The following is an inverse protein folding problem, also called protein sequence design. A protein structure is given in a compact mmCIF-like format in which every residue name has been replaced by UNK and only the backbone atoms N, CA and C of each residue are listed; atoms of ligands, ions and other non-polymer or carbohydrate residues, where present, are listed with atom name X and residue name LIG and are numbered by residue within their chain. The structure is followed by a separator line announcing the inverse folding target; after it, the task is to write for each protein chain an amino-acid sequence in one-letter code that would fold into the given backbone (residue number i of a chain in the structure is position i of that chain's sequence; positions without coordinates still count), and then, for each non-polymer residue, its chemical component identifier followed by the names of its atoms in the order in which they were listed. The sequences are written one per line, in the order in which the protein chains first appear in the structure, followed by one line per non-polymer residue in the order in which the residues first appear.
data_IF_327146519956
#
_entry.id   IF_327146519956
#
_cell.length_a   1.000
_cell.length_b   1.000
_cell.length_c   1.000
_cell.angle_alpha   90.00
_cell.angle_beta   90.00
_cell.angle_gamma   90.00
#
_symmetry.space_group_name_H-M   'P 1'
#
loop_
_entity.id
_entity.type
_entity.pdbx_description
1 polymer ?
#
# COMPACT_ATOMS: atom_id res chain seq x y z
N UNK A 1 16.77 23.54 -3.44
CA UNK A 1 16.02 22.27 -2.44
C UNK A 1 17.72 21.77 -2.41
N UNK A 2 17.69 20.88 -1.51
CA UNK A 2 18.82 20.05 -1.26
C UNK A 2 18.61 18.73 -1.78
N UNK A 3 19.61 18.30 -2.09
CA UNK A 3 19.02 16.66 -1.94
C UNK A 3 18.36 15.98 -1.07
N UNK A 4 18.87 16.33 0.10
CA UNK A 4 18.06 15.62 1.30
C UNK A 4 16.38 15.88 1.23
N UNK A 5 16.17 16.85 1.03
CA UNK A 5 14.58 17.69 0.72
C UNK A 5 14.21 16.67 -0.07
N UNK A 6 14.42 16.15 -1.52
CA UNK A 6 13.21 15.78 -2.23
C UNK A 6 13.59 14.15 -1.48
N UNK A 7 13.91 13.53 -0.62
CA UNK A 7 13.80 12.23 0.19
C UNK A 7 12.62 12.33 0.75
N UNK A 8 12.28 13.76 1.65
CA UNK A 8 11.67 13.74 2.44
C UNK A 8 10.26 14.16 1.64
N UNK A 9 10.47 14.90 0.82
CA UNK A 9 9.45 15.52 -0.59
C UNK A 9 8.44 13.99 -0.82
N UNK A 10 9.58 13.24 -1.71
CA UNK A 10 8.85 12.22 -2.37
C UNK A 10 8.57 11.20 -1.16
N UNK A 11 8.87 11.41 0.09
CA UNK A 11 8.93 10.35 1.62
C UNK A 11 9.62 9.25 1.03
N UNK A 12 10.76 9.24 0.49
CA UNK A 12 11.60 8.09 0.66
C UNK A 12 12.87 7.80 2.02
N UNK A 13 12.51 8.95 2.79
CA UNK A 13 12.77 8.97 4.42
C UNK A 13 11.50 9.24 4.98
N UNK A 14 11.32 8.48 6.04
CA UNK A 14 10.50 9.34 7.16
C UNK A 14 10.19 10.36 7.76
N UNK A 15 9.36 11.09 7.30
CA UNK A 15 9.23 12.78 7.95
C UNK A 15 8.16 12.69 9.36
N UNK A 16 8.65 13.06 10.83
CA UNK A 16 7.47 13.43 11.86
C UNK A 16 6.73 11.25 12.04
N UNK A 17 5.68 11.58 12.02
CA UNK A 17 4.84 10.43 11.56
C UNK A 17 4.19 10.06 10.17
N UNK A 18 4.59 10.67 9.02
CA UNK A 18 5.02 10.06 7.74
C UNK A 18 6.02 9.17 7.83
N UNK A 19 5.58 8.08 6.98
CA UNK A 19 5.86 6.67 7.24
C UNK A 19 6.39 6.44 5.50
N UNK A 20 7.40 5.63 4.93
CA UNK A 20 7.94 5.29 3.76
C UNK A 20 7.51 5.29 2.64
N UNK A 21 6.91 6.08 1.28
CA UNK A 21 5.91 5.84 0.58
C UNK A 21 6.37 4.67 -0.13
N UNK A 22 7.45 4.07 0.00
CA UNK A 22 8.33 2.91 -1.19
C UNK A 22 7.43 1.31 -0.11
N UNK A 23 6.82 1.48 0.69
CA UNK A 23 6.05 -0.33 1.21
C UNK A 23 5.36 -0.50 0.16
N UNK A 24 4.52 -0.10 -0.24
CA UNK A 24 3.33 -0.41 -1.27
C UNK A 24 4.53 -0.95 -2.64
N UNK A 25 5.19 -1.03 -2.93
CA UNK A 25 6.26 -1.35 -3.76
C UNK A 25 6.72 -3.10 -3.80
N UNK A 26 6.52 -3.47 -2.14
CA UNK A 26 6.47 -4.74 -1.62
C UNK A 26 5.66 -5.50 -2.20
N UNK A 27 4.28 -4.95 -2.90
CA UNK A 27 3.17 -5.87 -3.50
C UNK A 27 3.37 -6.11 -5.17
N UNK A 28 4.12 -4.92 -5.79
CA UNK A 28 4.22 -5.26 -6.75
C UNK A 28 5.44 -6.46 -7.45
N UNK A 29 6.52 -6.38 -5.98
CA UNK A 29 7.54 -7.08 -6.36
C UNK A 29 6.97 -8.59 -5.56
N UNK A 30 6.13 -8.21 -4.77
CA UNK A 30 5.23 -9.79 -4.61
C UNK A 30 5.04 -10.45 -5.55
N UNK A 31 4.06 -10.00 -6.02
CA UNK A 31 3.83 -10.48 -7.40
C UNK A 31 4.01 -10.67 -8.32
N UNK A 32 5.39 -10.23 -8.90
CA UNK A 32 5.87 -11.18 -9.80
C UNK A 32 7.19 -12.04 -9.53
N UNK A 33 7.24 -12.25 -8.53
CA UNK A 33 7.99 -13.24 -7.50
C UNK A 33 7.18 -14.42 -7.34
N UNK A 34 5.47 -14.21 -7.51
CA UNK A 34 4.33 -14.83 -7.14
C UNK A 34 4.15 -15.75 -9.18
N UNK A 35 4.32 -14.54 -9.71
CA UNK A 35 4.50 -15.64 -11.22
C UNK A 35 5.51 -16.21 -11.67
N UNK A 36 6.46 -16.00 -10.95
CA UNK A 36 7.96 -17.17 -11.14
C UNK A 36 8.23 -17.17 -12.08
N UNK A 37 8.39 -15.86 -12.98
CA UNK A 37 9.21 -16.56 -14.74
C UNK A 37 10.03 -14.86 -14.30
N UNK A 38 11.10 -15.53 -13.50
CA UNK A 38 12.48 -14.29 -13.49
C UNK A 38 13.12 -13.58 -14.88
N UNK A 39 12.62 -12.37 -15.15
CA UNK A 39 13.49 -12.03 -16.23
C UNK A 39 13.64 -10.59 -16.36
N UNK A 40 14.72 -10.31 -16.06
CA UNK A 40 15.48 -8.61 -14.88
C UNK A 40 15.14 -7.74 -15.94
N UNK A 41 14.84 -7.96 -16.98
CA UNK A 41 14.27 -6.86 -17.33
C UNK A 41 12.61 -6.29 -17.59
N UNK A 42 11.73 -6.95 -17.24
CA UNK A 42 10.23 -6.54 -17.16
C UNK A 42 10.48 -6.41 -15.64
N UNK A 43 11.25 -7.07 -14.65
CA UNK A 43 11.08 -6.68 -13.10
C UNK A 43 11.76 -5.21 -13.57
N UNK A 44 12.87 -5.01 -13.81
CA UNK A 44 13.17 -3.48 -13.54
C UNK A 44 12.59 -2.63 -14.02
N UNK A 45 12.00 -2.61 -15.49
CA UNK A 45 11.24 -2.02 -15.91
C UNK A 45 9.69 -1.76 -14.72
N UNK A 46 9.23 -2.45 -14.37
CA UNK A 46 8.17 -2.73 -13.91
C UNK A 46 8.31 -1.38 -12.56
N UNK A 47 9.23 -1.97 -12.28
CA UNK A 47 9.63 -1.98 -10.61
C UNK A 47 9.80 0.07 -10.44
N UNK A 48 10.75 0.68 -11.53
CA UNK A 48 10.73 1.81 -12.19
C UNK A 48 9.50 2.45 -12.05
N UNK A 49 8.28 1.72 -13.25
CA UNK A 49 7.54 2.37 -13.46
C UNK A 49 6.16 2.78 -12.04
N UNK A 50 6.02 1.41 -11.47
CA UNK A 50 5.49 1.24 -10.37
C UNK A 50 6.35 2.59 -8.62
N UNK A 51 7.21 2.31 -8.99
CA UNK A 51 7.99 3.41 -8.16
C UNK A 51 7.59 4.78 -8.22
N UNK A 52 8.13 5.03 -9.58
CA UNK A 52 7.38 6.51 -10.51
C UNK A 52 5.60 6.83 -9.57
N UNK A 53 5.21 5.69 -10.31
CA UNK A 53 3.84 6.27 -10.00
C UNK A 53 3.39 5.83 -8.14
N UNK A 54 3.83 5.41 -7.64
CA UNK A 54 4.47 5.81 -5.99
C UNK A 54 4.76 7.24 -5.59
N UNK A 55 5.54 7.42 -6.05
CA UNK A 55 5.99 8.62 -5.76
C UNK A 55 5.29 9.69 -6.11
N UNK A 56 4.62 9.66 -7.21
CA UNK A 56 3.49 10.87 -7.89
C UNK A 56 2.47 10.64 -6.69
N UNK A 57 1.91 9.30 -6.56
CA UNK A 57 0.44 9.17 -5.60
C UNK A 57 1.09 10.06 -4.28
N UNK A 58 2.38 9.85 -3.44
CA UNK A 58 2.23 10.23 -2.39
C UNK A 58 2.41 11.98 -2.22
N UNK A 59 3.18 12.25 -3.48
CA UNK A 59 3.71 13.96 -3.29
C UNK A 59 2.23 14.12 -3.64
N UNK A 60 1.32 13.68 -4.95
CA UNK A 60 0.08 14.60 -4.90
C UNK A 60 -0.75 14.85 -3.65
N UNK A 61 -0.69 13.78 -2.77
CA UNK A 61 -1.22 13.68 -1.49
C UNK A 61 -1.20 14.72 -0.64
N UNK A 62 -0.04 14.88 -0.64
CA UNK A 62 0.65 16.13 0.41
C UNK A 62 0.02 17.52 -0.19
N UNK A 63 0.29 17.39 -1.71
CA UNK A 63 -0.01 19.16 -2.24
C UNK A 63 -1.51 19.19 -2.30
N UNK A 64 -2.46 17.65 -2.36
CA UNK A 64 -3.80 17.86 -2.24
C UNK A 64 -4.22 18.47 -0.77
N UNK A 65 -3.36 18.27 0.36
CA UNK A 65 -3.57 18.60 1.58
C UNK A 65 -3.00 19.58 2.46
N UNK A 66 -2.31 20.72 1.27
CA UNK A 66 -2.12 22.01 1.84
C UNK A 66 -2.72 22.96 2.59
N UNK A 67 -3.83 22.92 2.29
CA UNK A 67 -4.95 24.08 3.15
C UNK A 67 -5.37 23.21 4.12
N UNK A 68 -5.24 21.70 4.18
CA UNK A 68 -5.35 21.22 5.09
C UNK A 68 -5.36 21.35 6.42
N UNK A 69 -5.60 22.39 7.92
CA UNK A 69 -4.96 22.85 9.08
C UNK A 69 -4.38 21.47 9.75
N UNK A 70 -4.73 20.43 10.15
CA UNK A 70 -4.43 19.35 10.25
C UNK A 70 -3.08 18.49 9.76
N UNK A 71 -3.47 18.52 8.58
CA UNK A 71 -2.59 17.51 7.92
C UNK A 71 -1.32 18.45 8.14
N UNK A 72 -0.15 17.79 8.50
CA UNK A 72 1.52 18.26 8.06
C UNK A 72 2.43 17.42 6.98
N UNK A 73 3.16 18.49 6.57
CA UNK A 73 3.99 17.60 5.82
C UNK A 73 4.90 18.60 5.25
N UNK A 74 6.14 17.68 4.80
CA UNK A 74 7.32 18.22 4.78
C UNK A 74 7.01 19.56 3.32
N UNK A 75 6.63 19.36 2.58
CA UNK A 75 6.14 19.80 1.02
C UNK A 75 5.31 21.38 2.13
N UNK A 76 4.10 20.98 2.83
CA UNK A 76 3.38 22.15 3.59
C UNK A 76 5.03 23.01 4.37
N UNK A 77 5.81 22.35 5.06
CA UNK A 77 7.03 23.41 5.79
C UNK A 77 7.49 23.88 4.74
N UNK A 78 8.31 23.58 3.80
CA UNK A 78 8.99 24.56 2.52
C UNK A 78 8.19 25.41 1.58
N UNK A 79 6.89 25.24 1.64
CA UNK A 79 6.01 26.30 1.10
C UNK A 79 5.64 27.62 2.26
N UNK A 80 5.21 27.04 3.16
CA UNK A 80 5.09 28.10 4.64
C UNK A 80 7.03 28.96 4.83
N UNK A 81 7.51 28.06 4.73
CA UNK A 81 9.21 28.80 4.72
C UNK A 81 9.40 29.44 3.62
N UNK A 82 8.80 29.68 2.27
CA UNK A 82 9.09 30.28 0.95
C UNK A 82 10.67 29.84 0.38
N UNK A 83 10.76 28.09 0.42
CA UNK A 83 11.28 27.46 0.12
C UNK A 83 11.29 26.91 -1.19
N UNK A 84 9.62 26.82 -1.14
CA UNK A 84 9.34 26.27 -2.43
C UNK A 84 7.60 27.03 -2.70
N UNK A 85 7.44 26.92 -4.27
CA UNK A 85 6.54 27.48 -4.47
C UNK A 85 5.58 26.73 -4.99
N UNK A 86 4.18 27.23 -4.75
CA UNK A 86 3.10 25.95 -4.96
C UNK A 86 3.25 25.31 -6.27
N UNK A 87 3.54 26.22 -7.37
CA UNK A 87 3.36 26.00 -8.64
C UNK A 87 4.40 25.14 -8.66
N UNK A 88 5.86 25.38 -8.72
CA UNK A 88 7.19 24.17 -8.15
C UNK A 88 6.77 22.86 -7.47
N UNK A 89 6.17 23.26 -6.48
CA UNK A 89 5.93 22.06 -5.67
C UNK A 89 4.62 21.32 -6.56
N UNK A 90 3.96 21.40 -7.41
CA UNK A 90 2.55 20.80 -8.17
C UNK A 90 4.35 20.12 -9.21
N UNK A 91 4.51 20.94 -10.06
CA UNK A 91 5.68 20.48 -11.03
C UNK A 91 6.68 18.92 -10.57
N UNK A 92 7.02 19.37 -9.55
CA UNK A 92 7.72 18.24 -8.61
C UNK A 92 6.87 16.86 -8.42
N UNK A 93 5.11 17.05 -8.05
CA UNK A 93 4.62 16.37 -7.99
C UNK A 93 4.20 15.37 -9.27
N UNK A 94 4.18 15.95 -10.68
CA UNK A 94 4.59 15.58 -11.45
C UNK A 94 5.14 14.54 -12.15
N UNK A 95 6.85 15.28 -11.83
CA UNK A 95 7.90 14.75 -12.19
C UNK A 95 7.88 13.17 -12.33
N UNK A 96 7.98 12.04 -10.87
CA UNK A 96 7.66 10.95 -11.61
C UNK A 96 7.00 10.03 -12.19
N UNK A 97 5.97 10.67 -13.36
CA UNK A 97 5.19 10.07 -13.55
C UNK A 97 5.76 10.37 -15.16
N UNK A 98 6.98 10.87 -15.39
CA UNK A 98 8.05 10.33 -16.90
C UNK A 98 8.61 8.68 -16.59
N UNK A 99 8.37 8.24 -15.45
CA UNK A 99 8.97 6.96 -15.29
C UNK A 99 7.99 5.69 -15.71
N UNK A 100 6.72 6.22 -15.62
CA UNK A 100 5.75 5.45 -15.88
C UNK A 100 5.33 4.76 -17.28
N UNK A 101 5.71 5.32 -18.73
CA UNK A 101 5.24 5.22 -19.79
C UNK A 101 6.10 3.49 -20.13
N UNK A 102 7.10 3.75 -19.19
CA UNK A 102 8.32 2.30 -19.24
C UNK A 102 7.68 0.80 -19.58
N UNK A 103 6.39 1.33 -18.48
CA UNK A 103 5.53 -0.34 -18.51
C UNK A 103 4.71 -0.48 -19.86
N UNK A 104 4.68 0.37 -20.99
CA UNK A 104 4.41 -0.08 -22.30
C UNK A 104 5.06 -0.84 -22.93
N UNK A 105 6.69 -0.80 -22.62
CA UNK A 105 7.41 -1.59 -23.34
C UNK A 105 7.53 -3.42 -23.25
N UNK A 106 7.31 -2.95 -22.01
CA UNK A 106 7.28 -4.30 -21.03
C UNK A 106 6.60 -5.54 -20.82
N UNK A 107 4.89 -4.63 -20.74
CA UNK A 107 4.34 -5.70 -20.02
C UNK A 107 2.76 -5.65 -20.94
N UNK A 108 2.21 -6.65 -20.40
CA UNK A 108 1.22 -7.09 -21.29
C UNK A 108 -0.32 -5.72 -21.38
N UNK A 109 -0.98 -5.59 -22.25
CA UNK A 109 -2.34 -4.96 -22.47
C UNK A 109 -3.03 -5.08 -21.07
N UNK A 110 -3.63 -6.36 -21.05
CA UNK A 110 -4.40 -6.45 -19.07
C UNK A 110 -2.93 -5.88 -18.11
N UNK A 111 -2.01 -6.21 -17.72
CA UNK A 111 -1.20 -5.39 -16.91
C UNK A 111 -1.33 -4.09 -17.19
N UNK A 112 -0.85 -3.28 -18.19
CA UNK A 112 -1.20 -1.95 -18.74
C UNK A 112 -2.22 -1.39 -18.20
N UNK A 113 -3.72 -1.93 -18.09
CA UNK A 113 -5.02 -1.62 -17.95
C UNK A 113 -5.32 -1.30 -16.59
N UNK A 114 -4.68 -2.32 -16.24
CA UNK A 114 -4.32 -2.23 -14.10
C UNK A 114 -3.47 -1.21 -13.53
N UNK A 115 -2.36 -1.43 -14.04
CA UNK A 115 -1.54 -0.37 -13.75
C UNK A 115 -1.87 0.96 -14.25
N UNK A 116 -2.73 1.61 -15.14
CA UNK A 116 -3.60 2.65 -15.54
C UNK A 116 -4.57 3.17 -14.27
N UNK A 117 -5.38 2.06 -14.03
CA UNK A 117 -6.44 1.71 -13.24
C UNK A 117 -6.13 2.51 -11.78
N UNK A 118 -4.79 1.53 -11.08
CA UNK A 118 -4.03 2.12 -9.64
C UNK A 118 -3.75 3.41 -10.23
N UNK A 119 -3.06 4.05 -11.01
CA UNK A 119 -3.00 5.34 -11.41
C UNK A 119 -3.82 6.54 -11.55
N UNK A 120 -5.03 6.20 -11.85
CA UNK A 120 -6.60 6.93 -11.69
C UNK A 120 -6.72 6.91 -10.44
N UNK A 121 -7.27 5.47 -9.64
CA UNK A 121 -7.68 5.53 -8.19
C UNK A 121 -6.75 6.21 -7.44
N UNK A 122 -5.49 6.19 -7.90
CA UNK A 122 -4.56 6.81 -6.75
C UNK A 122 -4.81 8.46 -6.51
N UNK A 123 -4.68 9.14 -8.16
CA UNK A 123 -5.28 10.35 -8.21
C UNK A 123 -6.06 10.62 -7.65
N UNK A 124 -7.51 9.99 -8.24
CA UNK A 124 -8.46 10.44 -7.75
C UNK A 124 -8.85 10.11 -5.93
N UNK A 125 -8.14 9.38 -5.45
CA UNK A 125 -8.21 9.50 -4.14
C UNK A 125 -7.55 10.63 -3.14
N UNK A 126 -7.03 11.19 -3.77
CA UNK A 126 -5.91 12.29 -3.55
C UNK A 126 -6.68 13.35 -3.98
N UNK A 127 -6.81 13.76 -5.31
CA UNK A 127 -6.64 14.76 -5.60
C UNK A 127 -8.12 15.30 -6.22
N UNK A 128 -8.85 17.01 -6.07
CA UNK A 128 -10.23 17.08 -6.67
C UNK A 128 -10.29 16.72 -8.08
N UNK A 129 -11.82 16.23 -9.00
CA UNK A 129 -12.76 16.82 -8.33
C UNK A 129 -13.21 16.11 -7.28
N UNK A 130 -12.86 14.78 -7.36
CA UNK A 130 -13.31 13.40 -6.85
C UNK A 130 -12.93 13.50 -5.40
N UNK A 131 -11.23 13.27 -4.63
CA UNK A 131 -10.61 13.07 -3.69
C UNK A 131 -11.17 12.28 -2.68
N UNK A 132 -11.08 10.86 -3.20
CA UNK A 132 -12.62 10.08 -2.43
C UNK A 132 -11.70 9.82 -1.16
N UNK A 133 -10.63 9.93 -0.56
CA UNK A 133 -10.33 9.92 0.71
C UNK A 133 -11.32 11.23 1.75
N UNK A 134 -11.75 12.16 0.92
CA UNK A 134 -12.55 13.28 2.15
C UNK A 134 -14.17 12.34 1.94
N UNK A 135 -14.32 11.32 1.70
CA UNK A 135 -15.92 10.64 1.62
C UNK A 135 -15.94 9.97 2.66
N UNK A 136 -16.87 9.95 3.50
CA UNK A 136 -17.00 8.97 4.50
C UNK A 136 -17.06 7.17 4.33
N UNK A 137 -17.34 7.04 2.68
CA UNK A 137 -17.46 5.03 2.61
C UNK A 137 -16.17 5.06 1.48
N UNK A 138 -15.79 6.09 0.14
CA UNK A 138 -14.88 5.65 -0.57
C UNK A 138 -13.75 5.97 -0.26
N UNK A 139 -13.24 6.50 0.82
CA UNK A 139 -12.08 6.56 1.29
C UNK A 139 -11.22 4.32 1.54
N UNK A 140 -12.15 3.65 1.74
CA UNK A 140 -12.14 2.05 1.58
C UNK A 140 -11.82 1.46 0.93
N UNK A 141 -11.94 2.52 -0.56
CA UNK A 141 -11.24 1.71 -1.94
C UNK A 141 -10.36 1.65 -2.32
N UNK A 142 -9.37 2.83 -1.60
CA UNK A 142 -8.02 2.41 -1.62
C UNK A 142 -7.58 1.33 -0.87
N UNK A 143 -7.71 1.65 0.47
CA UNK A 143 -7.29 0.65 1.38
C UNK A 143 -7.55 -0.50 0.91
N UNK A 144 -8.19 -1.10 0.31
CA UNK A 144 -8.96 -2.27 -0.36
C UNK A 144 -8.69 -2.84 -1.80
N UNK A 145 -8.20 -1.55 -2.26
CA UNK A 145 -7.90 -2.38 -3.81
C UNK A 145 -6.54 -1.66 -3.55
N UNK A 146 -5.90 -1.21 -3.58
CA UNK A 146 -4.33 -0.66 -4.04
C UNK A 146 -3.43 -2.11 -4.08
N UNK A 147 -2.82 -2.79 -2.66
CA UNK A 147 -2.26 -3.93 -2.69
C UNK A 147 -2.72 -4.56 -3.91
N UNK A 148 -3.84 -5.29 -3.72
CA UNK A 148 -4.64 -6.39 -4.58
C UNK A 148 -3.92 -6.20 -5.67
N UNK A 149 -4.37 -4.80 -6.59
CA UNK A 149 -4.17 -4.28 -7.94
C UNK A 149 -2.97 -4.35 -8.18
N UNK A 150 -1.72 -3.67 -7.48
CA UNK A 150 -0.28 -3.78 -7.94
C UNK A 150 0.17 -5.46 -7.73
N UNK A 151 -0.22 -6.29 -6.89
CA UNK A 151 0.22 -7.27 -6.73
C UNK A 151 -0.42 -7.93 -8.48
N UNK A 152 -1.58 -8.16 -8.81
CA UNK A 152 -2.39 -8.75 -9.88
C UNK A 152 -1.57 -7.97 -11.33
N UNK A 153 -1.37 -6.65 -11.06
CA UNK A 153 -0.45 -5.60 -12.38
C UNK A 153 0.58 -6.29 -12.42
N UNK A 154 1.34 -6.80 -11.37
CA UNK A 154 2.70 -7.24 -11.26
C UNK A 154 2.93 -8.89 -12.04
N UNK A 155 1.86 -9.24 -11.44
CA UNK A 155 2.13 -10.89 -11.76
C UNK A 155 1.66 -11.50 -13.13
N UNK A 156 0.53 -10.37 -13.80
CA UNK A 156 -0.08 -10.54 -14.89
C UNK A 156 1.31 -10.06 -16.49
N UNK A 157 2.06 -9.77 -15.38
CA UNK A 157 3.48 -9.70 -16.52
C UNK A 157 4.08 -10.65 -17.04
N UNK A 158 3.98 -11.61 -16.14
CA UNK A 158 4.63 -12.92 -16.85
C UNK A 158 3.65 -14.25 -16.18
N UNK A 159 2.57 -14.10 -15.77
CA UNK A 159 1.36 -15.23 -15.32
C UNK A 159 0.61 -14.82 -16.04
N UNK A 160 -0.21 -16.44 -15.55
CA UNK A 160 -1.49 -16.14 -16.57
C UNK A 160 -2.70 -15.66 -15.54
N UNK A 161 -3.54 -14.91 -15.67
CA UNK A 161 -4.63 -15.15 -14.81
C UNK A 161 -5.79 -16.58 -14.45
N UNK A 162 -5.51 -16.89 -13.22
CA UNK A 162 -6.17 -18.30 -12.58
C UNK A 162 -6.90 -17.86 -11.14
N UNK A 163 -6.99 -19.16 -11.00
CA UNK A 163 -7.91 -19.05 -9.49
C UNK A 163 -6.91 -18.84 -8.52
N UNK A 164 -5.94 -19.35 -8.46
CA UNK A 164 -4.72 -18.98 -7.57
C UNK A 164 -4.54 -17.25 -6.90
N UNK A 165 -3.75 -16.73 -7.71
CA UNK A 165 -3.41 -15.47 -7.68
C UNK A 165 -5.14 -14.64 -7.59
N UNK A 166 -6.02 -15.30 -8.00
CA UNK A 166 -7.09 -13.72 -7.60
C UNK A 166 -7.69 -14.51 -6.33
N UNK A 167 -7.45 -15.63 -5.59
CA UNK A 167 -7.44 -16.07 -4.67
C UNK A 167 -6.50 -15.11 -3.22
N UNK A 168 -5.35 -15.18 -4.03
CA UNK A 168 -4.42 -14.24 -3.12
C UNK A 168 -4.74 -12.76 -2.98
N UNK A 169 -5.20 -12.31 -4.31
CA UNK A 169 -5.54 -11.19 -4.18
C UNK A 169 -6.37 -10.70 -3.52
N UNK A 170 -7.46 -11.57 -3.28
CA UNK A 170 -8.55 -11.41 -1.68
C UNK A 170 -7.79 -11.44 -0.50
N UNK A 171 -6.71 -12.20 -0.19
CA UNK A 171 -5.74 -12.08 1.37
C UNK A 171 -5.57 -10.70 1.28
N UNK A 172 -4.91 -10.20 0.03
CA UNK A 172 -3.71 -8.97 0.25
C UNK A 172 -4.95 -7.92 0.59
N UNK A 173 -5.71 -7.89 -0.21
CA UNK A 173 -7.20 -6.87 -0.07
C UNK A 173 -7.30 -6.86 1.40
N UNK A 174 -7.82 -7.82 2.07
CA UNK A 174 -8.11 -8.37 3.36
C UNK A 174 -6.76 -7.62 4.36
N UNK A 175 -5.63 -8.06 4.06
CA UNK A 175 -4.36 -7.56 4.65
C UNK A 175 -3.96 -6.01 4.53
N UNK A 176 -4.04 -5.27 3.57
CA UNK A 176 -4.01 -4.52 3.39
C UNK A 176 -5.74 -3.57 3.77
N UNK A 177 -6.28 -3.73 4.18
CA UNK A 177 -7.43 -3.27 4.65
C UNK A 177 -7.11 -2.97 6.03
N UNK A 178 -6.78 -4.17 7.13
CA UNK A 178 -5.84 -4.39 8.15
C UNK A 178 -5.10 -3.43 8.53
N UNK A 179 -3.88 -3.32 7.56
CA UNK A 179 -2.98 -2.25 7.74
C UNK A 179 -3.61 -0.80 7.18
N UNK A 180 -4.62 -0.54 6.85
CA UNK A 180 -5.29 1.00 6.69
C UNK A 180 -5.58 0.75 7.94
N UNK A 181 -6.61 0.06 8.78
CA UNK A 181 -6.86 0.66 10.45
C UNK A 181 -6.26 0.68 11.17
N UNK A 182 -4.95 0.15 10.93
CA UNK A 182 -3.83 0.59 11.51
C UNK A 182 -3.51 2.21 11.73
N UNK A 183 -3.45 2.34 9.96
CA UNK A 183 -3.40 3.70 9.61
C UNK A 183 -4.33 4.68 10.23
N UNK A 184 -5.18 4.44 10.44
CA UNK A 184 -6.55 5.45 10.97
C UNK A 184 -6.20 5.14 12.67
N UNK A 185 -5.73 4.15 13.26
CA UNK A 185 -6.11 4.51 14.77
C UNK A 185 -4.54 5.46 14.90
N UNK A 186 -3.48 5.69 14.18
CA UNK A 186 -2.49 6.23 14.38
C UNK A 186 -2.81 7.45 14.12
N UNK A 187 -3.54 7.77 12.93
CA UNK A 187 -4.02 9.62 12.77
C UNK A 187 -5.07 10.03 13.60
N UNK A 188 -5.68 9.09 14.75
CA UNK A 188 -6.25 9.29 16.39
C UNK A 188 -5.44 9.86 17.27
N UNK A 189 -4.33 9.41 17.38
CA UNK A 189 -2.92 9.91 17.99
C UNK A 189 -2.66 10.66 17.61
N UNK A 190 -2.55 11.06 16.55
CA UNK A 190 -1.60 12.64 16.26
C UNK A 190 -2.56 13.35 15.74
N UNK A 191 -3.61 13.27 15.79
CA UNK A 191 -5.01 14.26 15.44
C UNK A 191 -4.96 15.00 14.31
N UNK A 192 -4.09 14.26 13.31
CA UNK A 192 -4.51 14.68 12.44
C UNK A 192 -5.15 14.63 10.98
N UNK A 193 -6.33 14.12 11.05
CA UNK A 193 -7.36 13.79 10.40
C UNK A 193 -8.44 13.78 10.55
N UNK A 194 -9.65 14.24 9.95
CA UNK A 194 -10.67 13.97 9.70
C UNK A 194 -11.20 12.57 10.28
N UNK A 195 -11.87 12.06 10.95
CA UNK A 195 -12.09 10.82 11.49
C UNK A 195 -13.16 9.78 11.03
N UNK A 196 -12.08 9.27 10.29
CA UNK A 196 -13.13 9.13 9.29
C UNK A 196 -14.46 7.55 9.27
N UNK A 197 -13.65 7.36 10.96
CA UNK A 197 -15.17 6.04 11.65
C UNK A 197 -14.49 6.29 12.92
N UNK A 198 -15.47 5.93 13.75
CA UNK A 198 -14.87 6.56 15.71
C UNK A 198 -13.86 5.38 16.01
N UNK A 199 -12.89 5.73 16.79
CA UNK A 199 -11.76 4.98 17.13
C UNK A 199 -12.53 3.60 18.15
N UNK A 200 -13.69 3.49 18.74
CA UNK A 200 -14.03 2.19 19.48
C UNK A 200 -14.25 1.24 18.00
N UNK A 201 -14.99 1.73 17.00
CA UNK A 201 -15.25 0.69 15.37
C UNK A 201 -14.00 0.24 14.79
N UNK A 202 -12.57 1.86 14.93
CA UNK A 202 -11.45 1.12 14.36
C UNK A 202 -10.76 -0.02 15.08
N UNK A 203 -10.70 0.14 16.57
CA UNK A 203 -9.98 -0.74 17.37
C UNK A 203 -11.07 -2.72 17.41
N UNK A 204 -12.49 -2.26 17.25
CA UNK A 204 -13.11 -3.54 16.65
C UNK A 204 -12.86 -4.33 15.65
N UNK A 205 -12.27 -3.62 14.27
CA UNK A 205 -12.11 -3.90 13.15
C UNK A 205 -10.65 -4.27 13.07
N UNK A 206 -9.74 -3.79 13.99
CA UNK A 206 -8.45 -4.33 13.95
C UNK A 206 -8.43 -5.65 14.71
N UNK A 207 -9.14 -6.00 15.73
CA UNK A 207 -9.16 -7.70 15.77
C UNK A 207 -10.16 -7.79 15.57
N UNK A 208 -11.10 -7.87 14.38
CA UNK A 208 -12.22 -8.79 13.97
C UNK A 208 -11.54 -9.13 12.80
N UNK A 209 -10.81 -8.36 12.35
CA UNK A 209 -9.91 -8.60 10.34
C UNK A 209 -9.12 -9.65 10.62
N UNK A 210 -8.42 -10.23 11.21
CA UNK A 210 -7.65 -11.22 11.52
C UNK A 210 -8.74 -12.82 11.63
N UNK A 211 -9.22 -12.35 12.41
CA UNK A 211 -10.59 -13.83 12.09
C UNK A 211 -11.17 -13.65 11.01
N UNK A 212 -11.79 -12.65 10.13
CA UNK A 212 -12.46 -12.89 9.24
C UNK A 212 -11.36 -13.57 7.74
N UNK A 213 -9.57 -12.98 7.66
CA UNK A 213 -8.86 -13.46 6.81
C UNK A 213 -8.53 -15.33 6.94
N UNK A 214 -8.59 -15.51 8.31
CA UNK A 214 -8.89 -17.04 9.08
C UNK A 214 -9.91 -17.87 8.60
N UNK A 215 -10.91 -16.98 8.71
CA UNK A 215 -11.99 -18.14 7.81
C UNK A 215 -12.02 -18.23 6.77
N UNK A 216 -12.02 -16.97 5.91
CA UNK A 216 -11.23 -16.91 4.36
C UNK A 216 -10.09 -17.47 3.83
N UNK A 217 -9.19 -18.14 4.68
CA UNK A 217 -8.22 -19.07 3.99
C UNK A 217 -8.35 -20.22 4.51
N UNK A 218 -9.08 -20.65 5.34
CA UNK A 218 -9.36 -22.09 6.01
C UNK A 218 -10.27 -21.83 4.77
N UNK A 219 -11.41 -21.82 4.39
CA UNK A 219 -12.25 -21.99 3.33
C UNK A 219 -11.22 -22.28 2.08
N UNK A 220 -10.49 -21.88 1.71
CA UNK A 220 -9.42 -21.52 0.37
C UNK A 220 -8.80 -23.07 0.32
N UNK A 221 -7.71 -23.24 1.97
CA UNK A 221 -7.27 -24.03 2.14
C UNK A 221 -7.41 -25.48 1.20
N UNK A 222 -8.42 -26.22 1.33
CA UNK A 222 -9.28 -27.65 0.64
C UNK A 222 -8.72 -28.22 -0.69
N UNK A 223 -9.04 -26.60 -1.54
CA UNK A 223 -8.51 -26.23 -2.99
C UNK A 223 -6.84 -25.89 -3.13
N UNK A 224 -6.13 -25.34 -2.25
CA UNK A 224 -5.20 -24.66 -2.39
C UNK A 224 -4.47 -24.41 -0.65
N UNK A 225 -3.80 -25.80 -0.53
CA UNK A 225 -3.40 -25.74 0.73
C UNK A 225 -2.27 -24.65 1.70
N UNK A 226 -1.44 -23.92 0.57
CA UNK A 226 -0.81 -22.89 0.84
C UNK A 226 -1.25 -21.70 1.27
N UNK A 227 -2.70 -21.72 1.14
CA UNK A 227 -3.33 -20.32 2.55
C UNK A 227 -3.27 -20.90 3.73
N UNK A 228 -2.96 -22.24 4.00
CA UNK A 228 -2.85 -22.55 5.91
C UNK A 228 -1.93 -21.70 6.56
N UNK A 229 -1.29 -21.08 5.60
CA UNK A 229 0.14 -19.88 5.57
C UNK A 229 -0.46 -18.40 6.29
N UNK A 230 -1.40 -18.01 5.32
CA UNK A 230 -2.60 -16.96 6.00
C UNK A 230 -3.09 -17.30 7.62
N UNK A 231 -3.82 -18.62 7.19
CA UNK A 231 -4.01 -18.78 8.84
C UNK A 231 -3.46 -19.27 9.80
N UNK A 232 -2.51 -19.54 9.78
CA UNK A 232 -1.17 -19.71 10.84
C UNK A 232 -0.80 -18.11 11.13
N UNK A 233 -0.42 -17.46 10.26
CA UNK A 233 0.14 -15.70 10.68
C UNK A 233 -1.79 -15.02 10.99
N UNK A 234 -2.49 -15.46 10.80
CA UNK A 234 -4.35 -15.04 11.30
C UNK A 234 -4.10 -15.35 12.51
N UNK A 235 -3.89 -16.65 13.02
CA UNK A 235 -4.10 -17.44 14.16
C UNK A 235 -2.62 -16.20 14.98
N UNK A 236 -1.46 -16.14 14.66
CA UNK A 236 -0.99 -15.21 15.39
C UNK A 236 -1.01 -13.93 15.75
N UNK A 237 -1.52 -13.14 14.50
CA UNK A 237 -2.18 -11.78 14.87
C UNK A 237 -3.59 -11.71 15.84
N UNK A 238 -4.29 -12.84 16.06
CA UNK A 238 -5.54 -13.21 17.20
C UNK A 238 -4.57 -12.89 18.04
N UNK A 239 -3.94 -13.70 18.31
CA UNK A 239 -3.27 -13.89 20.00
C UNK A 239 -2.70 -12.38 19.92
N UNK A 240 -2.03 -11.96 19.43
CA UNK A 240 -0.92 -10.82 19.31
C UNK A 240 -1.90 -9.63 19.36
N UNK A 241 -3.26 -9.46 19.13
CA UNK A 241 -4.34 -8.51 19.88
C UNK A 241 -5.29 -8.19 20.63
N UNK A 242 -4.73 -9.62 21.10
CA UNK A 242 -6.04 -9.88 22.92
C UNK A 242 -5.44 -8.53 23.68
N UNK A 243 -4.06 -7.80 23.55
CA UNK A 243 -3.78 -7.14 24.76
C UNK A 243 -3.14 -5.67 24.13
N UNK A 244 -3.86 -5.50 22.94
CA UNK A 244 -2.93 -4.86 21.87
C UNK A 244 -4.07 -3.17 22.55
N UNK A 245 -3.03 -2.31 22.62
CA UNK A 245 -3.59 -0.86 23.56
C UNK A 245 -3.24 0.22 22.33
N UNK A 246 -3.95 1.43 22.57
CA UNK A 246 -3.81 1.95 21.52
C UNK A 246 -2.32 2.88 21.41
N UNK A 247 -1.16 3.34 21.92
CA UNK A 247 -0.33 3.76 22.38
C UNK A 247 0.92 2.84 21.69
N UNK A 248 0.31 1.38 21.49
CA UNK A 248 1.02 0.43 20.77
C UNK A 248 1.51 0.78 19.26
N UNK A 249 0.01 1.25 18.47
CA UNK A 249 -0.06 1.58 17.27
C UNK A 249 0.88 2.16 16.69
N UNK A 250 1.72 3.12 16.75
CA UNK A 250 3.07 3.92 16.25
C UNK A 250 3.91 2.66 16.17
N UNK A 251 4.44 2.09 17.23
CA UNK A 251 5.43 1.02 17.04
C UNK A 251 5.07 -0.16 16.13
N UNK A 252 3.88 -0.28 16.45
CA UNK A 252 3.45 -1.66 15.44
C UNK A 252 3.62 -1.14 13.90
N UNK A 253 3.24 0.13 13.59
CA UNK A 253 3.38 0.29 11.89
C UNK A 253 4.42 0.31 11.42
N UNK A 254 5.42 0.66 12.55
CA UNK A 254 6.70 1.32 11.81
C UNK A 254 7.68 -0.15 11.84
N UNK A 255 7.42 -0.89 12.92
CA UNK A 255 7.93 -2.72 13.09
C UNK A 255 7.48 -3.07 11.70
N UNK A 256 7.35 -3.21 10.48
CA UNK A 256 6.77 -3.93 9.77
C UNK A 256 6.67 -5.89 10.12
N UNK A 257 7.91 -6.48 10.64
CA UNK A 257 7.78 -7.75 11.17
C UNK A 257 7.38 -7.84 12.26
N UNK A 258 6.26 -6.97 13.14
CA UNK A 258 5.84 -6.99 14.51
C UNK A 258 4.92 -8.39 14.50
N UNK A 259 4.77 -9.03 15.12
CA UNK A 259 3.37 -10.08 15.34
C UNK A 259 2.29 -9.47 14.89
N UNK A 260 1.62 -8.82 14.85
CA UNK A 260 0.29 -7.61 14.99
C UNK A 260 0.60 -7.30 13.30
N UNK A 261 1.93 -7.00 12.63
CA UNK A 261 1.85 -6.78 10.75
C UNK A 261 1.82 -8.22 10.41
N UNK A 262 2.96 -9.19 11.15
CA UNK A 262 3.20 -9.99 10.23
C UNK A 262 3.86 -10.29 8.88
N UNK A 263 4.07 -9.82 8.25
CA UNK A 263 4.84 -9.50 6.84
C UNK A 263 5.57 -10.85 6.63
N UNK A 264 5.92 -11.35 7.80
CA UNK A 264 6.56 -12.59 7.24
C UNK A 264 5.79 -13.40 6.34
N UNK A 265 4.47 -13.49 6.38
CA UNK A 265 3.18 -14.34 5.67
C UNK A 265 3.83 -14.12 4.41
N UNK A 266 3.77 -13.26 3.66
CA UNK A 266 4.04 -12.59 2.39
C UNK A 266 5.80 -12.95 2.11
N UNK A 267 6.56 -12.75 2.73
CA UNK A 267 8.23 -13.68 2.83
C UNK A 267 7.72 -15.63 2.42
N UNK A 268 7.16 -15.84 3.38
CA UNK A 268 7.12 -17.59 3.32
C UNK A 268 6.16 -17.47 1.80
N UNK A 269 5.20 -17.19 1.70
CA UNK A 269 4.35 -16.96 0.25
C UNK A 269 5.38 -16.85 -1.09
N UNK A 270 6.42 -16.19 -1.00
CA UNK A 270 7.48 -15.66 -1.56
C UNK A 270 8.26 -16.70 -1.84
N UNK A 271 8.65 -17.41 -0.89
CA UNK A 271 9.91 -18.77 -0.74
C UNK A 271 8.97 -20.06 -1.27
N UNK A 272 8.10 -20.15 -0.89
CA UNK A 272 7.23 -21.20 -1.33
C UNK A 272 6.92 -21.20 -2.97
N UNK A 273 6.90 -20.10 -3.77
CA UNK A 273 6.72 -19.50 -4.88
C UNK A 273 8.71 -19.79 -5.79
N UNK A 274 9.00 -18.92 -5.16
CA UNK A 274 10.94 -19.32 -5.66
C UNK A 274 10.74 -21.17 -5.64
N UNK A 275 10.20 -21.78 -4.45
CA UNK A 275 10.80 -23.14 -4.25
C UNK A 275 10.11 -24.23 -5.24
N UNK A 276 8.75 -23.98 -5.18
CA UNK A 276 7.52 -24.78 -5.78
C UNK A 276 8.23 -25.23 -7.65
N UNK A 277 8.60 -24.08 -7.96
CA UNK A 277 9.14 -24.00 -9.23
C UNK A 277 10.68 -24.88 -10.16
N UNK A 278 10.72 -25.97 -9.15
CA UNK A 278 11.62 -26.62 -9.26
C UNK A 278 11.21 -28.55 -9.48
#
# INVERSE_FOLDING_TARGET
MKPLDLLYFYRLLNWKHKISSIRPLGFAVFGYIWAGKFEAIPLIANTIAVFGAILFWFSINDYSDLNSPKEESFMKTLIKTGKLTRERALTLCLLPLILTPIVIFTSSKPAILIFTVILFLNFFYSAGPLRLKSHKYLWVAEAVLAAPLLFLESYIIRGSISTLPILMAVILALFYFYTGIIHILEDFQTGEKVQKIPQPLALKLLKVMPLISLIVSLVFSPFFPIFLITAFFSIIRIISLKNFKPDQVQKTRRNLFSPQLSLYEFAAYALIAITGQG
#
